data_IF_703997105300
#
_entry.id   IF_703997105300
#
_cell.length_a   1.000
_cell.length_b   1.000
_cell.length_c   1.000
_cell.angle_alpha   90.00
_cell.angle_beta   90.00
_cell.angle_gamma   90.00
#
_symmetry.space_group_name_H-M   'P 1'
#
loop_
_entity.id
_entity.type
_entity.pdbx_description
1 polymer ?
#
# COMPACT_ATOMS: atom_id res chain seq x y z
N UNK A 1 -3.81 19.95 14.01
CA UNK A 1 -4.42 18.42 13.62
C UNK A 1 -4.45 17.42 14.50
N UNK A 2 -5.00 16.76 14.86
CA UNK A 2 -5.46 15.45 15.62
C UNK A 2 -5.21 14.09 14.79
N UNK A 3 -4.48 13.41 14.60
CA UNK A 3 -4.40 12.32 13.51
C UNK A 3 -4.89 11.35 14.31
N UNK A 4 -6.35 10.69 13.54
CA UNK A 4 -6.94 9.70 13.85
C UNK A 4 -6.15 8.08 13.25
N UNK A 5 -5.41 7.98 14.59
CA UNK A 5 -4.46 6.63 15.12
C UNK A 5 -5.13 5.71 14.61
N UNK A 6 -6.46 5.29 15.20
CA UNK A 6 -7.19 4.07 15.25
C UNK A 6 -8.05 4.03 14.17
N UNK A 7 -8.06 4.76 12.94
CA UNK A 7 -8.97 4.48 11.87
C UNK A 7 -7.56 4.05 10.65
N UNK A 8 -6.24 5.04 11.05
CA UNK A 8 -5.52 3.87 10.14
C UNK A 8 -4.88 2.78 10.63
N UNK A 9 -4.72 2.34 11.72
CA UNK A 9 -4.53 1.48 12.64
C UNK A 9 -5.67 0.28 11.80
N UNK A 10 -6.89 0.15 12.42
CA UNK A 10 -8.06 -0.42 11.39
C UNK A 10 -8.06 -0.66 9.81
N UNK A 11 -7.40 -0.07 8.92
CA UNK A 11 -6.95 0.01 7.52
C UNK A 11 -5.63 -0.91 7.84
N UNK A 12 -4.43 -0.34 8.52
CA UNK A 12 -2.89 -1.18 8.20
C UNK A 12 -3.04 -2.65 8.74
N UNK A 13 -3.64 -2.84 9.63
CA UNK A 13 -3.42 -3.94 10.07
C UNK A 13 -3.88 -5.09 9.28
N UNK A 14 -4.87 -5.05 8.99
CA UNK A 14 -5.45 -6.07 7.81
C UNK A 14 -4.55 -6.57 6.68
N UNK A 15 -4.29 -5.05 5.84
CA UNK A 15 -3.02 -5.08 5.17
C UNK A 15 -1.41 -5.68 5.07
N UNK A 16 -1.38 -5.77 6.38
CA UNK A 16 0.11 -6.12 7.26
C UNK A 16 -0.24 -7.95 7.38
N UNK A 17 -1.11 -7.92 8.09
CA UNK A 17 -1.84 -9.47 8.31
C UNK A 17 -1.73 -10.19 7.10
N UNK A 18 -2.37 -9.63 5.63
CA UNK A 18 -2.59 -10.42 4.72
C UNK A 18 -1.38 -10.38 4.18
N UNK A 19 -0.63 -9.58 4.11
CA UNK A 19 0.68 -9.47 3.52
C UNK A 19 1.78 -10.35 4.34
N UNK A 20 1.68 -10.90 5.19
CA UNK A 20 2.62 -11.92 6.26
C UNK A 20 2.08 -13.27 5.93
N UNK A 21 0.78 -13.37 5.77
CA UNK A 21 0.50 -14.75 5.98
C UNK A 21 -0.11 -15.65 5.08
N UNK A 22 -0.25 -14.83 4.35
CA UNK A 22 -1.25 -15.23 3.11
C UNK A 22 0.05 -16.47 2.47
N UNK A 23 -0.43 -17.53 1.84
CA UNK A 23 0.38 -18.55 0.91
C UNK A 23 0.31 -17.86 -0.66
N UNK A 24 -0.42 -16.78 -1.00
CA UNK A 24 -0.96 -16.62 -2.22
C UNK A 24 0.68 -15.87 -2.49
N UNK A 25 1.44 -15.78 -4.02
CA UNK A 25 1.98 -15.28 -4.51
C UNK A 25 2.46 -13.67 -4.11
N UNK A 26 3.67 -13.42 -3.77
CA UNK A 26 4.43 -11.95 -3.26
C UNK A 26 3.41 -10.76 -4.12
N UNK A 27 2.96 -10.49 -5.42
CA UNK A 27 2.20 -9.64 -6.36
C UNK A 27 1.13 -9.77 -5.64
N UNK A 28 0.43 -10.92 -5.63
CA UNK A 28 -1.06 -10.85 -5.11
C UNK A 28 -1.37 -10.29 -3.69
N UNK A 29 -0.37 -10.76 -2.99
CA UNK A 29 -0.70 -10.27 -1.53
C UNK A 29 0.11 -8.44 -1.05
N UNK A 30 0.88 -8.14 -2.51
CA UNK A 30 0.91 -6.80 -2.09
C UNK A 30 0.03 -6.45 -3.24
N UNK A 31 -0.63 -6.58 -3.85
CA UNK A 31 -1.53 -5.71 -4.02
C UNK A 31 -3.16 -5.76 -3.81
N UNK A 32 -3.39 -6.80 -2.91
CA UNK A 32 -4.25 -6.97 -1.94
C UNK A 32 -4.10 -6.02 -0.77
N UNK A 33 -3.12 -5.80 0.12
CA UNK A 33 -2.14 -4.98 0.64
C UNK A 33 -2.79 -3.73 0.44
N UNK A 34 -2.18 -3.02 -1.07
CA UNK A 34 -2.49 -1.75 -1.26
C UNK A 34 -3.57 -1.41 -1.95
N UNK A 35 -4.23 -2.62 -2.17
CA UNK A 35 -5.85 -2.13 -1.73
C UNK A 35 -7.05 -1.54 -0.95
N UNK A 36 -6.16 -2.18 0.36
CA UNK A 36 -7.18 -1.55 1.84
C UNK A 36 -6.14 -0.51 2.09
N UNK A 37 -5.43 -0.20 1.68
CA UNK A 37 -4.61 1.38 2.08
C UNK A 37 -4.99 2.55 1.05
N UNK A 38 -5.44 2.47 -0.59
CA UNK A 38 -4.93 3.00 -1.34
C UNK A 38 -6.48 3.98 -1.30
N UNK A 39 -7.15 4.27 -0.65
CA UNK A 39 -8.17 4.90 -0.40
C UNK A 39 -7.93 5.87 0.36
N UNK A 40 -6.50 6.00 1.22
CA UNK A 40 -6.52 6.56 2.49
C UNK A 40 -5.79 8.06 1.37
N UNK A 41 -5.45 8.82 2.29
CA UNK A 41 -4.90 10.07 1.60
C UNK A 41 -3.77 10.49 2.57
N UNK A 42 -2.48 11.03 1.67
CA UNK A 42 -1.68 10.85 2.51
C UNK A 42 -1.70 12.32 3.54
N UNK A 43 -2.41 13.31 3.47
CA UNK A 43 -2.85 14.35 4.74
C UNK A 43 -3.63 13.58 5.83
N UNK A 44 -4.08 12.20 5.88
CA UNK A 44 -4.46 11.42 7.40
C UNK A 44 -2.85 10.99 8.18
N UNK A 45 -1.80 11.01 7.37
CA UNK A 45 -0.57 10.60 8.06
C UNK A 45 0.45 11.96 8.32
N UNK A 46 1.03 11.82 9.69
CA UNK A 46 2.13 12.51 10.10
C UNK A 46 3.44 12.55 8.72
N UNK A 47 4.04 13.66 8.85
CA UNK A 47 5.30 13.69 7.81
C UNK A 47 5.91 12.75 7.65
N UNK A 48 6.77 11.95 8.13
CA UNK A 48 7.49 11.03 7.98
C UNK A 48 6.61 9.56 7.74
N UNK A 49 5.37 9.10 8.15
CA UNK A 49 4.68 7.87 7.30
C UNK A 49 4.02 8.47 5.87
N UNK A 50 4.02 10.03 5.96
CA UNK A 50 3.04 10.54 4.47
C UNK A 50 4.08 9.99 3.08
N UNK A 51 5.35 10.57 3.46
CA UNK A 51 6.56 10.15 2.63
C UNK A 51 6.56 8.28 1.88
N UNK A 52 6.42 7.68 2.98
CA UNK A 52 6.50 6.73 2.58
C UNK A 52 5.12 5.64 2.11
N UNK A 53 3.64 6.68 2.78
CA UNK A 53 2.51 5.95 2.29
C UNK A 53 2.81 6.98 0.24
N UNK A 54 3.41 8.07 0.29
CA UNK A 54 2.89 8.40 -1.16
C UNK A 54 3.92 7.95 -1.87
N UNK A 55 5.06 7.77 -1.62
CA UNK A 55 6.11 6.48 -2.25
C UNK A 55 5.67 4.78 -2.20
N UNK A 56 4.99 4.35 -1.73
CA UNK A 56 4.10 3.08 -2.33
C UNK A 56 3.21 3.28 -2.90
N UNK A 57 2.36 4.58 -2.93
CA UNK A 57 1.25 5.12 -4.01
C UNK A 57 1.93 4.98 -5.53
N UNK A 58 3.11 6.01 -5.43
CA UNK A 58 3.80 5.83 -6.86
C UNK A 58 3.96 4.81 -7.28
N UNK A 59 4.70 4.40 -6.36
CA UNK A 59 5.75 2.76 -7.21
C UNK A 59 4.32 1.88 -7.67
N UNK A 60 2.99 1.51 -7.20
CA UNK A 60 2.43 0.90 -7.11
C UNK A 60 1.28 1.25 -8.56
N UNK A 61 1.25 2.25 -8.42
CA UNK A 61 0.69 3.33 -10.07
C UNK A 61 1.59 3.71 -11.07
N UNK A 62 3.03 3.50 -11.14
CA UNK A 62 3.70 3.63 -11.96
C UNK A 62 3.89 3.58 -13.69
N UNK A 63 3.23 2.35 -13.30
CA UNK A 63 2.86 1.65 -15.11
C UNK A 63 1.95 2.39 -15.47
N UNK A 64 0.78 3.31 -15.10
CA UNK A 64 -0.41 3.61 -15.58
C UNK A 64 -1.47 2.55 -15.80
N UNK A 65 -3.27 3.09 -16.24
CA UNK A 65 -3.59 2.14 -16.65
C UNK A 65 -3.39 1.83 -18.32
N UNK A 66 -3.66 0.43 -18.72
CA UNK A 66 -3.94 0.66 -20.22
C UNK A 66 -4.81 0.41 -20.78
N UNK A 67 -5.08 1.52 -22.04
CA UNK A 67 -6.59 2.07 -22.03
C UNK A 67 -6.72 1.30 -23.82
N UNK A 68 -7.53 0.63 -23.80
CA UNK A 68 -7.51 0.61 -25.43
C UNK A 68 -9.44 1.17 -25.68
N UNK A 69 -9.57 1.24 -27.08
CA UNK A 69 -10.75 2.08 -27.76
C UNK A 69 -11.06 2.95 -26.73
N UNK A 70 -10.15 3.60 -25.78
CA UNK A 70 -11.10 4.73 -25.30
C UNK A 70 -11.09 4.37 -23.37
N UNK A 71 -11.53 2.65 -23.21
CA UNK A 71 -11.75 2.06 -22.24
C UNK A 71 -10.54 1.46 -21.59
N UNK A 72 -10.40 2.01 -19.97
CA UNK A 72 -9.00 1.00 -19.32
C UNK A 72 -10.25 -0.28 -18.96
N UNK A 73 -9.05 -1.25 -20.06
CA UNK A 73 -8.97 -2.57 -19.56
C UNK A 73 -8.33 -3.12 -18.25
N UNK A 74 -7.24 -2.62 -18.47
CA UNK A 74 -6.39 -2.49 -17.04
C UNK A 74 -6.19 -1.80 -16.47
N UNK A 75 -6.32 -1.36 -14.92
CA UNK A 75 -6.19 -0.76 -14.26
C UNK A 75 -4.81 -0.93 -13.32
N UNK A 76 -4.44 0.81 -13.00
CA UNK A 76 -2.77 1.37 -13.11
C UNK A 76 -1.85 -0.19 -12.64
N UNK A 77 -2.57 -0.41 -11.21
CA UNK A 77 -1.75 -1.24 -10.17
C UNK A 77 -1.68 -3.05 -10.75
N UNK A 78 -3.08 -3.23 -11.55
CA UNK A 78 -2.65 -4.69 -11.89
C UNK A 78 -1.84 -4.23 -13.12
N UNK A 79 -1.74 -3.47 -13.76
CA UNK A 79 -0.86 -2.77 -15.09
C UNK A 79 0.97 -3.25 -14.51
N UNK A 80 0.90 -2.50 -13.32
CA UNK A 80 2.34 -2.09 -12.64
C UNK A 80 2.85 -3.79 -11.81
N UNK A 81 1.77 -4.54 -11.33
CA UNK A 81 1.99 -5.63 -10.41
C UNK A 81 2.50 -6.74 -11.82
N UNK A 82 1.77 -6.70 -13.05
CA UNK A 82 2.49 -7.49 -14.32
C UNK A 82 3.81 -7.26 -14.67
N UNK A 83 4.43 -5.98 -14.76
CA UNK A 83 5.72 -6.17 -15.19
C UNK A 83 6.83 -5.88 -13.71
N UNK A 84 6.47 -6.09 -12.70
CA UNK A 84 7.19 -5.67 -11.16
C UNK A 84 7.75 -7.71 -11.16
N UNK A 85 9.38 -7.10 -10.89
CA UNK A 85 9.95 -8.26 -10.22
C UNK A 85 10.40 -8.74 -8.96
N UNK A 86 10.26 -10.27 -8.44
CA UNK A 86 10.39 -10.43 -6.99
C UNK A 86 10.90 -9.13 -6.38
N UNK A 87 12.17 -8.63 -6.25
CA UNK A 87 12.69 -7.84 -5.87
C UNK A 87 12.25 -6.70 -5.39
N UNK A 88 11.47 -6.18 -6.68
CA UNK A 88 11.02 -4.72 -6.29
C UNK A 88 9.26 -4.87 -5.55
N UNK A 89 8.99 -5.87 -5.77
CA UNK A 89 7.70 -6.39 -4.63
C UNK A 89 8.29 -6.79 -3.34
N UNK A 90 9.36 -7.36 -3.11
CA UNK A 90 9.88 -7.26 -1.66
C UNK A 90 10.08 -6.17 -0.33
N UNK A 91 10.66 -5.13 -1.89
CA UNK A 91 10.72 -3.50 -1.32
C UNK A 91 9.54 -2.86 -0.98
N UNK A 92 8.35 -2.75 -2.03
CA UNK A 92 7.05 -2.64 -1.57
C UNK A 92 6.31 -3.58 -0.37
N UNK A 93 6.62 -4.13 -0.55
CA UNK A 93 6.31 -5.36 0.66
C UNK A 93 6.62 -4.58 1.98
N UNK A 94 7.97 -4.41 2.35
CA UNK A 94 8.49 -3.52 3.19
C UNK A 94 8.50 -2.44 3.57
N UNK A 95 7.75 -1.58 2.73
CA UNK A 95 7.64 -0.20 3.10
C UNK A 95 6.08 -0.34 3.71
N UNK A 96 5.15 -1.15 2.95
CA UNK A 96 4.27 -1.29 3.37
C UNK A 96 4.02 -1.72 5.13
N UNK A 97 4.88 -2.95 5.59
CA UNK A 97 4.74 -2.87 7.11
C UNK A 97 5.72 -1.77 7.47
N UNK A 98 6.35 -1.28 6.82
CA UNK A 98 7.02 0.13 7.54
C UNK A 98 5.86 1.13 8.13
N UNK A 99 5.34 1.40 7.25
CA UNK A 99 4.24 2.23 7.51
C UNK A 99 3.25 1.06 8.54
N UNK A 100 2.87 0.15 8.30
CA UNK A 100 2.42 -0.21 9.57
C UNK A 100 2.73 0.01 10.78
N UNK A 101 4.81 -0.36 11.26
CA UNK A 101 4.91 -0.63 12.24
C UNK A 101 4.87 1.18 13.01
N UNK A 102 5.34 1.83 11.77
CA UNK A 102 4.77 3.09 12.12
C UNK A 102 3.90 3.66 13.16
N UNK A 103 2.55 3.85 12.18
CA UNK A 103 1.26 3.74 12.68
C UNK A 103 1.03 3.31 14.04
N UNK A 104 1.15 1.62 14.07
CA UNK A 104 1.01 0.83 15.44
C UNK A 104 2.12 1.44 16.84
N UNK A 105 2.94 2.24 16.42
CA UNK A 105 3.96 2.66 17.43
C UNK A 105 3.01 4.63 18.04
N UNK A 106 2.36 4.70 16.91
CA UNK A 106 1.51 5.77 17.41
C UNK A 106 0.52 5.36 18.23
N UNK A 107 -0.22 3.98 17.60
CA UNK A 107 -1.67 4.24 17.96
C UNK A 107 -1.39 3.24 19.72
N UNK A 108 -0.40 2.77 19.86
CA UNK A 108 0.05 2.17 21.03
C UNK A 108 0.64 2.82 21.83
N UNK A 109 1.38 4.12 21.67
CA UNK A 109 2.05 4.97 23.02
C UNK A 109 1.51 6.03 23.75
N UNK A 110 -0.24 6.12 23.23
CA UNK A 110 -0.70 6.71 24.46
C UNK A 110 -1.55 6.05 24.97
#
# INVERSE_FOLDING_TARGET
MTIDTDHLWEKLYPAAWKLARSADPIHARIGEAFRAIRDMKGEEFRPEERIIYNEITDRMTKAGPIVEDGAVKTGAVANTLSGMDEGEACEIAESIFELFVQVAEQHFKD
#
